data_IF_954904270533
#
_entry.id   IF_954904270533
#
_cell.length_a   1.000
_cell.length_b   1.000
_cell.length_c   1.000
_cell.angle_alpha   90.00
_cell.angle_beta   90.00
_cell.angle_gamma   90.00
#
_symmetry.space_group_name_H-M   'P 1'
#
loop_
_entity.id
_entity.type
_entity.pdbx_description
1 polymer ?
#
# COMPACT_ATOMS: atom_id res chain seq x y z
N UNK A 1 -11.83 -75.38 57.15
CA UNK A 1 -12.28 -73.84 57.12
C UNK A 1 -10.99 -72.97 57.07
N UNK A 2 -10.48 -72.23 56.34
CA UNK A 2 -9.80 -71.48 55.90
C UNK A 2 -9.46 -70.34 55.24
N UNK A 3 -9.61 -69.37 55.60
CA UNK A 3 -9.76 -68.07 54.84
C UNK A 3 -8.61 -67.83 54.37
N UNK A 4 -8.37 -67.63 52.91
CA UNK A 4 -7.19 -66.74 52.04
C UNK A 4 -7.61 -65.41 51.58
N UNK A 5 -6.76 -64.43 52.51
CA UNK A 5 -6.93 -62.81 51.95
C UNK A 5 -6.11 -63.29 50.72
N UNK A 6 -6.73 -62.10 49.64
CA UNK A 6 -6.39 -61.75 48.66
C UNK A 6 -5.64 -60.42 48.78
N UNK A 7 -4.24 -60.04 48.65
CA UNK A 7 -3.80 -58.57 48.67
C UNK A 7 -4.03 -57.97 47.39
N UNK A 8 -4.64 -57.03 46.87
CA UNK A 8 -4.62 -56.43 46.34
C UNK A 8 -3.25 -55.17 46.08
N UNK A 9 -2.53 -55.81 44.92
CA UNK A 9 -1.14 -54.25 44.87
C UNK A 9 -2.01 -53.26 44.38
N UNK A 10 -2.13 -51.75 44.51
CA UNK A 10 -2.50 -50.62 43.70
C UNK A 10 -1.10 -50.35 43.03
N UNK A 11 -1.27 -50.26 41.46
CA UNK A 11 -0.16 -49.55 41.38
C UNK A 11 -0.22 -48.19 40.63
N UNK A 12 0.51 -46.97 41.85
CA UNK A 12 0.45 -45.81 41.81
C UNK A 12 1.07 -45.72 40.18
N UNK A 13 1.15 -45.07 39.01
CA UNK A 13 1.00 -44.65 38.17
C UNK A 13 1.56 -42.84 38.33
N UNK A 14 2.70 -42.69 38.75
CA UNK A 14 3.19 -41.35 38.49
C UNK A 14 3.21 -40.94 37.32
N UNK A 15 2.57 -40.17 36.55
CA UNK A 15 1.92 -39.13 35.56
C UNK A 15 2.96 -37.79 35.58
N UNK A 16 4.35 -38.16 35.03
CA UNK A 16 5.25 -36.97 35.29
C UNK A 16 4.26 -35.40 33.87
N UNK A 17 3.89 -34.71 34.68
CA UNK A 17 3.59 -33.31 33.99
C UNK A 17 4.99 -32.92 33.00
N UNK A 18 5.37 -32.94 31.91
CA UNK A 18 6.40 -32.69 31.50
C UNK A 18 5.91 -31.25 31.20
N UNK A 19 5.83 -30.28 31.97
CA UNK A 19 5.72 -28.72 31.70
C UNK A 19 6.96 -28.21 30.37
N UNK A 20 6.14 -28.18 29.66
CA UNK A 20 6.51 -27.80 27.96
C UNK A 20 6.77 -26.31 28.44
N UNK A 21 8.30 -25.68 28.44
CA UNK A 21 8.28 -24.40 28.89
C UNK A 21 8.91 -24.12 27.38
N UNK A 22 7.70 -22.98 27.17
CA UNK A 22 7.60 -21.67 26.01
C UNK A 22 9.10 -21.61 26.19
N UNK A 23 9.60 -21.48 24.54
CA UNK A 23 10.37 -20.54 24.45
C UNK A 23 10.03 -19.58 24.05
N UNK A 24 10.54 -18.38 25.14
CA UNK A 24 10.30 -16.98 24.91
C UNK A 24 10.73 -16.60 23.85
N UNK A 25 10.64 -16.00 22.49
CA UNK A 25 11.46 -15.51 21.54
C UNK A 25 11.75 -14.79 22.02
N UNK A 26 13.27 -14.77 22.14
CA UNK A 26 14.06 -13.23 22.67
C UNK A 26 13.69 -11.81 22.41
N UNK A 27 13.13 -11.18 22.99
CA UNK A 27 12.58 -10.06 22.86
C UNK A 27 13.78 -8.80 21.71
N UNK A 28 13.42 -8.96 20.49
CA UNK A 28 14.73 -8.24 19.46
C UNK A 28 14.36 -6.94 20.39
N UNK A 29 15.47 -6.02 21.22
CA UNK A 29 15.84 -5.28 21.33
C UNK A 29 16.34 -4.23 20.22
N UNK A 30 15.56 -3.47 19.31
CA UNK A 30 16.16 -2.55 17.75
C UNK A 30 17.13 -1.53 19.02
N UNK A 31 18.14 -1.39 18.60
CA UNK A 31 19.00 -0.27 19.53
C UNK A 31 17.91 0.90 18.26
N UNK A 32 18.23 2.49 19.10
CA UNK A 32 18.03 3.36 18.16
C UNK A 32 19.12 3.76 17.46
N UNK A 33 19.48 3.12 15.75
CA UNK A 33 20.74 4.38 15.05
C UNK A 33 20.07 5.11 14.13
N UNK A 34 20.23 6.09 14.33
CA UNK A 34 20.34 7.88 13.45
C UNK A 34 20.12 7.55 12.18
N UNK A 35 19.12 7.89 11.36
CA UNK A 35 18.65 8.08 10.16
C UNK A 35 19.85 8.73 8.82
N UNK A 36 20.50 7.73 8.39
CA UNK A 36 21.62 8.22 7.01
C UNK A 36 20.97 8.34 6.20
N UNK A 37 21.69 9.58 5.14
CA UNK A 37 21.54 9.48 3.94
C UNK A 37 21.48 8.00 3.12
N UNK A 38 21.05 8.02 2.24
CA UNK A 38 21.24 6.86 0.95
C UNK A 38 21.85 6.59 0.50
N UNK A 39 22.94 6.22 -0.21
CA UNK A 39 24.39 6.13 -1.21
C UNK A 39 23.74 6.13 -2.62
N UNK A 40 24.50 7.03 -3.40
CA UNK A 40 24.27 7.62 -4.86
C UNK A 40 22.66 7.86 -5.14
N UNK A 41 22.64 9.27 -4.66
CA UNK A 41 21.43 10.13 -4.59
C UNK A 41 20.96 10.59 -6.02
N UNK A 42 20.08 10.46 -6.59
CA UNK A 42 19.87 11.11 -7.62
C UNK A 42 18.32 11.37 -7.73
N UNK A 43 18.09 13.03 -8.07
CA UNK A 43 16.43 12.98 -7.99
C UNK A 43 16.56 13.82 -9.43
N UNK A 44 15.38 13.79 -9.81
CA UNK A 44 14.68 14.00 -11.37
C UNK A 44 13.17 15.14 -11.20
N UNK A 45 12.70 15.37 -11.78
CA UNK A 45 11.40 16.22 -11.77
C UNK A 45 11.15 15.33 -12.61
N UNK A 46 9.53 14.66 -12.80
CA UNK A 46 8.87 13.64 -13.81
C UNK A 46 7.88 14.72 -14.26
N UNK A 47 7.11 15.20 -13.45
CA UNK A 47 5.70 15.74 -14.18
C UNK A 47 5.89 16.57 -13.23
N UNK A 48 5.87 18.46 -13.91
CA UNK A 48 5.52 19.90 -12.81
C UNK A 48 4.58 20.85 -14.35
N UNK A 49 3.66 21.30 -13.73
CA UNK A 49 3.03 22.22 -14.24
C UNK A 49 2.80 23.77 -13.32
N UNK A 50 2.88 25.05 -13.67
CA UNK A 50 2.97 26.32 -12.41
C UNK A 50 1.32 25.96 -12.06
N UNK A 51 0.42 25.87 -12.97
CA UNK A 51 -1.27 25.78 -12.41
C UNK A 51 -1.36 24.60 -11.50
N UNK A 52 -0.82 23.35 -11.68
CA UNK A 52 -0.92 21.95 -11.35
C UNK A 52 -1.09 21.67 -9.95
N UNK A 53 -1.43 20.80 -9.39
CA UNK A 53 -1.06 19.92 -8.20
C UNK A 53 -1.44 18.89 -8.25
N UNK A 54 0.24 18.24 -8.01
CA UNK A 54 -0.24 16.78 -9.16
C UNK A 54 -0.03 15.98 -7.84
N UNK A 55 -0.61 14.88 -7.49
CA UNK A 55 -0.47 13.80 -6.44
C UNK A 55 -0.95 12.53 -6.44
N UNK A 56 -1.08 11.60 -4.94
CA UNK A 56 -1.77 10.16 -5.12
C UNK A 56 -1.18 8.99 -6.12
N UNK A 57 0.43 9.57 -6.46
CA UNK A 57 1.03 8.20 -7.22
C UNK A 57 1.09 6.75 -6.47
N UNK A 58 0.70 6.82 -5.52
CA UNK A 58 0.72 5.51 -5.10
C UNK A 58 -0.76 4.64 -5.06
N UNK A 59 -1.96 5.21 -5.08
CA UNK A 59 -3.61 4.79 -5.45
C UNK A 59 -3.38 5.11 -6.72
N UNK A 60 -2.70 5.68 -7.86
CA UNK A 60 -3.36 5.61 -9.27
C UNK A 60 -3.02 4.46 -10.08
N UNK A 61 -2.02 3.67 -9.68
CA UNK A 61 -1.36 2.65 -10.33
C UNK A 61 0.12 3.00 -10.72
N UNK A 62 0.53 1.37 -10.74
CA UNK A 62 1.79 1.54 -11.31
C UNK A 62 2.27 0.30 -11.53
N UNK A 63 2.58 0.32 -12.51
CA UNK A 63 2.49 -1.15 -13.39
C UNK A 63 4.02 -1.28 -14.13
N UNK A 64 4.51 -2.39 -14.14
CA UNK A 64 5.64 -2.93 -14.99
C UNK A 64 5.19 -3.95 -16.34
N UNK A 65 5.46 -3.82 -17.12
CA UNK A 65 4.59 -4.54 -18.57
C UNK A 65 5.59 -5.57 -19.06
N UNK A 66 5.34 -6.32 -19.65
CA UNK A 66 6.18 -7.60 -20.09
C UNK A 66 7.81 -7.43 -20.51
N UNK A 67 7.91 -6.08 -21.34
CA UNK A 67 9.01 -5.33 -22.06
C UNK A 67 9.83 -4.82 -20.62
N UNK A 68 9.21 -4.94 -19.85
CA UNK A 68 10.17 -3.73 -18.65
C UNK A 68 9.77 -2.91 -18.65
N UNK A 69 8.50 -1.81 -19.54
CA UNK A 69 8.15 -0.50 -19.81
C UNK A 69 7.75 -0.20 -17.89
N UNK A 70 7.65 0.58 -17.10
CA UNK A 70 6.78 1.28 -15.86
C UNK A 70 5.69 2.45 -16.60
N UNK A 71 4.98 2.46 -15.84
CA UNK A 71 3.85 3.07 -16.40
C UNK A 71 3.49 3.79 -14.99
N UNK A 72 2.93 4.77 -14.54
CA UNK A 72 2.38 5.59 -13.34
C UNK A 72 1.46 6.62 -13.97
N UNK A 73 0.50 6.50 -12.93
CA UNK A 73 -1.09 7.39 -13.17
C UNK A 73 -0.77 8.23 -11.74
N UNK A 74 -0.87 9.51 -11.74
CA UNK A 74 -1.45 10.52 -11.06
C UNK A 74 -2.24 11.36 -11.24
N UNK A 75 -3.13 11.97 -9.93
CA UNK A 75 -4.11 13.27 -10.49
C UNK A 75 -3.15 14.40 -10.77
N UNK A 76 -3.47 15.51 -11.65
CA UNK A 76 -3.31 16.70 -11.73
C UNK A 76 -4.62 17.51 -11.56
N UNK A 77 -4.82 18.48 -10.73
CA UNK A 77 -5.85 19.16 -10.57
C UNK A 77 -5.46 20.55 -10.60
N UNK A 78 -6.15 21.08 -11.54
CA UNK A 78 -5.36 22.59 -11.92
C UNK A 78 -5.97 23.49 -11.02
N UNK A 79 -4.78 24.31 -10.12
CA UNK A 79 -5.43 25.14 -9.25
C UNK A 79 -4.31 26.84 -9.29
N UNK A 80 -4.67 27.52 -8.64
CA UNK A 80 -4.18 28.72 -8.22
C UNK A 80 -3.49 28.77 -7.21
N UNK A 81 -1.64 28.72 -7.35
CA UNK A 81 -0.90 29.04 -6.39
C UNK A 81 -0.85 30.44 -6.01
N UNK A 82 -1.35 31.28 -6.42
CA UNK A 82 -1.21 32.60 -6.06
C UNK A 82 -2.05 33.25 -5.17
N UNK A 83 -3.60 32.43 -4.62
CA UNK A 83 -4.51 32.71 -3.97
C UNK A 83 -3.63 32.65 -2.45
N UNK A 84 -3.83 33.67 -1.72
CA UNK A 84 -3.63 33.49 -0.29
C UNK A 84 -4.56 32.21 0.45
N UNK A 85 -4.82 31.53 -0.21
CA UNK A 85 -5.22 30.05 0.20
C UNK A 85 -4.48 29.06 0.37
N UNK A 86 -4.13 28.66 1.51
CA UNK A 86 -3.42 27.14 1.94
C UNK A 86 -3.62 25.78 0.44
N UNK A 87 -3.33 25.87 0.20
CA UNK A 87 -3.71 24.42 -1.28
C UNK A 87 -2.52 23.23 -0.96
N UNK A 88 -3.52 22.29 -0.30
CA UNK A 88 -3.57 20.88 0.27
C UNK A 88 -3.95 20.02 -0.03
N UNK A 89 -3.33 18.64 0.23
CA UNK A 89 -4.33 17.26 0.13
C UNK A 89 -5.82 17.74 0.71
N UNK A 90 -5.91 18.30 1.82
CA UNK A 90 -7.23 18.07 2.07
C UNK A 90 -8.13 19.46 1.67
N UNK A 91 -8.08 20.55 0.97
CA UNK A 91 -8.90 21.46 0.26
C UNK A 91 -8.34 22.04 -1.01
N UNK A 92 -7.72 20.87 -1.86
CA UNK A 92 -7.44 20.95 -3.06
C UNK A 92 -8.62 21.45 -4.00
N UNK A 93 -9.65 20.04 -4.08
CA UNK A 93 -10.76 19.99 -4.67
C UNK A 93 -11.69 20.84 -4.43
N UNK A 94 -11.68 21.78 -3.25
CA UNK A 94 -12.09 22.91 -3.14
C UNK A 94 -12.00 24.26 -4.41
N UNK A 95 -10.47 24.60 -4.19
CA UNK A 95 -9.56 25.12 -5.35
C UNK A 95 -9.86 25.35 -6.28
N UNK A 96 -10.54 23.41 -6.83
CA UNK A 96 -10.26 23.46 -8.40
C UNK A 96 -10.79 24.32 -9.13
N UNK A 97 -10.22 24.19 -10.70
CA UNK A 97 -11.28 24.10 -11.64
C UNK A 97 -11.03 23.42 -12.85
N UNK A 98 -10.51 22.40 -12.20
CA UNK A 98 -10.54 21.36 -13.44
C UNK A 98 -9.28 19.99 -12.98
N UNK A 99 -9.75 18.61 -13.45
CA UNK A 99 -8.94 17.30 -12.39
C UNK A 99 -9.00 16.49 -13.83
N UNK A 100 -7.51 16.03 -13.85
CA UNK A 100 -7.29 14.78 -15.01
C UNK A 100 -6.34 13.76 -14.81
N UNK A 101 -6.44 12.24 -14.77
CA UNK A 101 -5.05 11.96 -14.53
C UNK A 101 -4.69 11.50 -15.65
N UNK A 102 -3.07 11.87 -15.43
CA UNK A 102 -1.63 12.06 -15.78
C UNK A 102 -1.32 10.33 -15.63
N UNK A 103 -0.67 10.25 -17.31
CA UNK A 103 -0.03 9.01 -17.50
C UNK A 103 1.17 9.38 -17.84
N UNK A 104 2.45 8.55 -17.09
CA UNK A 104 3.41 9.06 -17.77
C UNK A 104 3.93 7.52 -17.55
N UNK A 105 4.96 7.04 -18.82
CA UNK A 105 5.75 6.18 -18.92
C UNK A 105 7.58 6.09 -19.07
N UNK A 106 8.22 4.82 -18.60
CA UNK A 106 9.84 4.77 -19.02
C UNK A 106 9.71 3.65 -19.20
N UNK A 107 11.03 3.84 -20.67
CA UNK A 107 11.11 2.65 -20.91
C UNK A 107 12.70 2.14 -20.89
N UNK A 108 12.83 2.94 -20.16
CA UNK A 108 14.53 2.48 -19.36
C UNK A 108 14.86 2.19 -18.03
N UNK A 109 13.65 1.95 -17.41
CA UNK A 109 13.74 1.01 -16.04
C UNK A 109 13.37 2.49 -14.94
N UNK A 110 12.79 3.02 -15.44
CA UNK A 110 12.74 4.55 -14.34
C UNK A 110 13.44 5.33 -14.36
N UNK A 111 14.48 5.60 -15.28
CA UNK A 111 15.76 6.49 -15.53
C UNK A 111 14.99 7.82 -15.62
N UNK A 112 14.71 7.63 -17.13
CA UNK A 112 13.56 8.88 -17.47
C UNK A 112 12.27 8.31 -17.47
N UNK A 113 11.22 9.28 -17.68
CA UNK A 113 9.81 9.63 -17.95
C UNK A 113 9.31 10.52 -18.77
N UNK A 114 8.67 10.32 -19.90
CA UNK A 114 8.33 11.15 -21.48
C UNK A 114 7.29 12.01 -19.70
N UNK A 115 7.44 12.77 -18.97
CA UNK A 115 6.40 14.10 -18.84
C UNK A 115 6.23 14.95 -19.20
N UNK A 116 6.93 15.42 -20.62
CA UNK A 116 6.49 16.47 -21.21
C UNK A 116 5.48 15.77 -22.20
N UNK A 117 5.67 14.62 -22.44
CA UNK A 117 4.52 14.18 -23.61
C UNK A 117 3.70 13.37 -22.79
N UNK A 118 3.17 13.59 -21.74
CA UNK A 118 2.04 12.37 -20.99
C UNK A 118 0.71 11.94 -22.24
N UNK A 119 0.16 10.89 -21.42
CA UNK A 119 -1.30 10.33 -22.01
C UNK A 119 -2.17 11.36 -20.87
N UNK A 120 -3.00 12.12 -20.70
CA UNK A 120 -4.21 11.99 -20.09
C UNK A 120 -5.38 11.50 -20.19
N UNK A 121 -6.50 11.36 -19.46
CA UNK A 121 -7.44 10.49 -19.30
C UNK A 121 -7.91 9.24 -19.66
N UNK A 122 -7.20 8.51 -20.46
CA UNK A 122 -6.38 7.10 -20.60
C UNK A 122 -7.87 5.96 -20.03
N UNK A 123 -7.74 6.11 -18.93
CA UNK A 123 -8.56 5.27 -18.24
C UNK A 123 -9.85 6.10 -18.40
N UNK A 124 -10.54 7.23 -17.84
CA UNK A 124 -11.45 7.94 -17.95
C UNK A 124 -12.06 7.92 -19.55
N UNK A 125 -11.50 8.06 -20.57
CA UNK A 125 -11.99 8.04 -22.00
C UNK A 125 -12.29 7.18 -22.53
N UNK A 126 -11.88 5.37 -21.97
CA UNK A 126 -12.55 4.58 -22.66
C UNK A 126 -13.89 4.73 -22.23
N UNK A 127 -14.33 5.08 -23.47
CA UNK A 127 -15.76 5.12 -23.56
C UNK A 127 -17.07 3.79 -24.24
N UNK A 128 -15.83 2.74 -23.36
CA UNK A 128 -16.49 1.75 -24.03
C UNK A 128 -17.97 1.56 -22.49
N UNK A 129 -19.00 1.01 -22.84
CA UNK A 129 -20.04 1.18 -21.93
C UNK A 129 -19.57 -0.22 -20.37
N UNK A 130 -19.76 0.46 -19.63
CA UNK A 130 -19.99 -0.75 -18.47
C UNK A 130 -20.57 -1.94 -18.79
N UNK A 131 -19.82 -2.93 -18.48
CA UNK A 131 -19.92 -4.35 -18.67
C UNK A 131 -19.71 -5.16 -17.70
N UNK A 132 -20.88 -6.11 -17.35
CA UNK A 132 -20.06 -6.96 -16.26
C UNK A 132 -19.07 -7.57 -16.55
N UNK A 133 -18.33 -7.65 -15.81
CA UNK A 133 -16.75 -7.87 -15.75
C UNK A 133 -16.97 -9.57 -16.45
N UNK A 134 -17.44 -10.18 -16.31
CA UNK A 134 -18.10 -11.63 -16.55
C UNK A 134 -18.13 -11.88 -18.04
N UNK A 135 -18.21 -10.71 -18.49
CA UNK A 135 -18.53 -10.63 -20.37
C UNK A 135 -17.33 -10.20 -20.86
N UNK A 136 -16.33 -10.35 -20.36
CA UNK A 136 -14.80 -9.64 -20.87
C UNK A 136 -14.28 -10.76 -21.64
N UNK A 137 -14.87 -12.21 -21.15
CA UNK A 137 -14.73 -13.57 -21.01
C UNK A 137 -13.25 -13.93 -20.34
N UNK A 138 -12.30 -14.99 -20.06
CA UNK A 138 -11.37 -15.40 -19.75
C UNK A 138 -10.21 -14.60 -19.94
N UNK A 139 -9.44 -14.25 -18.62
CA UNK A 139 -8.51 -13.06 -18.17
C UNK A 139 -7.28 -13.81 -18.23
N UNK A 140 -6.41 -13.85 -18.77
CA UNK A 140 -4.99 -14.54 -18.09
C UNK A 140 -4.26 -13.17 -17.45
N UNK A 141 -4.13 -13.26 -16.00
CA UNK A 141 -3.55 -12.64 -15.19
C UNK A 141 -2.40 -13.00 -15.36
N UNK A 142 -1.38 -14.25 -15.92
CA UNK A 142 -0.36 -14.31 -16.49
C UNK A 142 1.05 -13.61 -17.22
N UNK A 143 -0.18 -13.18 -18.14
CA UNK A 143 0.52 -11.80 -19.24
C UNK A 143 0.44 -10.25 -18.54
N UNK A 144 2.17 -10.25 -18.35
CA UNK A 144 2.68 -8.97 -17.89
C UNK A 144 2.10 -8.21 -18.66
N UNK A 145 1.44 -7.86 -19.36
CA UNK A 145 0.43 -6.57 -20.52
C UNK A 145 -1.07 -6.91 -20.33
N UNK A 146 -1.23 -7.35 -19.37
CA UNK A 146 -2.98 -7.66 -18.95
C UNK A 146 -2.60 -6.28 -17.31
N UNK A 147 -3.05 -5.58 -17.60
CA UNK A 147 -3.50 -4.52 -16.19
C UNK A 147 -4.20 -4.14 -15.77
N UNK A 148 -4.72 -4.65 -14.35
CA UNK A 148 -5.90 -4.33 -13.79
C UNK A 148 -5.60 -2.51 -13.49
N UNK A 149 -6.93 -1.60 -13.49
CA UNK A 149 -7.43 -0.60 -12.75
C UNK A 149 -8.34 -0.26 -12.15
N UNK A 150 -8.24 -0.22 -10.56
CA UNK A 150 -9.29 -0.31 -9.55
C UNK A 150 -9.12 1.27 -8.30
N UNK A 151 -9.91 2.09 -8.65
CA UNK A 151 -9.88 2.87 -7.69
C UNK A 151 -11.40 3.77 -7.02
N UNK A 152 -11.76 3.74 -6.11
CA UNK A 152 -13.35 3.71 -5.52
C UNK A 152 -13.23 5.49 -5.74
N UNK A 153 -14.69 5.67 -6.22
CA UNK A 153 -15.43 7.15 -6.08
C UNK A 153 -15.72 6.68 -5.06
N UNK A 154 -15.51 8.04 -3.94
CA UNK A 154 -16.24 7.87 -2.62
C UNK A 154 -14.80 7.21 -2.06
N UNK A 155 -13.76 7.64 -2.47
CA UNK A 155 -13.02 6.84 -1.87
C UNK A 155 -12.63 7.29 -0.22
N UNK A 156 -12.97 6.26 0.58
CA UNK A 156 -12.40 5.98 1.97
C UNK A 156 -13.77 6.61 2.69
N UNK A 157 -14.98 6.58 2.04
CA UNK A 157 -16.31 6.75 2.81
C UNK A 157 -17.43 5.22 2.93
N UNK A 158 -17.66 5.25 3.63
CA UNK A 158 -18.74 4.18 3.66
C UNK A 158 -19.85 4.03 2.46
N UNK A 159 -19.62 4.84 1.47
CA UNK A 159 -20.17 4.66 0.09
C UNK A 159 -18.88 4.16 -1.35
N UNK A 160 -18.21 3.77 -1.00
CA UNK A 160 -17.53 3.38 -1.19
C UNK A 160 -17.62 2.13 -2.44
N UNK A 161 -17.54 2.21 -3.21
CA UNK A 161 -17.30 0.80 -4.87
C UNK A 161 -16.63 0.74 -5.07
N UNK A 162 -16.04 -0.42 -5.46
CA UNK A 162 -14.76 -0.69 -6.09
C UNK A 162 -15.24 -0.91 -7.63
N UNK A 163 -15.08 0.24 -8.39
CA UNK A 163 -14.98 -0.26 -9.95
C UNK A 163 -13.96 -1.23 -10.61
N UNK A 164 -13.46 -1.99 -11.60
CA UNK A 164 -12.71 -2.68 -12.22
C UNK A 164 -12.39 -2.44 -13.67
N UNK A 165 -11.35 -2.41 -14.37
CA UNK A 165 -11.14 -2.12 -15.78
C UNK A 165 -9.76 -3.12 -16.26
N UNK A 166 -10.09 -3.37 -17.68
CA UNK A 166 -8.44 -4.05 -17.71
C UNK A 166 -8.29 -3.64 -18.70
N UNK A 167 -6.63 -3.76 -19.01
CA UNK A 167 -6.10 -3.45 -20.31
C UNK A 167 -5.19 -4.34 -20.86
N UNK A 168 -5.25 -5.21 -22.04
CA UNK A 168 -5.07 -6.13 -23.02
C UNK A 168 -4.07 -5.79 -23.15
N UNK A 169 -3.08 -4.70 -23.41
CA UNK A 169 -2.41 -4.01 -24.17
C UNK A 169 -1.18 -3.45 -23.46
N UNK A 170 -0.79 -3.39 -21.96
CA UNK A 170 0.04 -2.44 -21.39
C UNK A 170 -0.15 -1.30 -21.10
N UNK A 171 -1.77 -1.17 -21.35
CA UNK A 171 -2.09 0.27 -20.62
C UNK A 171 -2.55 0.88 -21.54
N UNK A 172 -2.66 0.78 -23.34
CA UNK A 172 -2.80 1.62 -24.22
C UNK A 172 -3.86 2.03 -24.07
N UNK A 173 -4.90 1.17 -23.79
CA UNK A 173 -6.22 1.01 -23.98
C UNK A 173 -6.81 0.03 -22.96
N UNK A 174 -8.01 0.41 -22.55
CA UNK A 174 -8.96 0.14 -21.21
C UNK A 174 -10.52 -0.16 -21.42
N UNK A 175 -10.87 -1.58 -20.52
CA UNK A 175 -11.85 -1.99 -20.58
C UNK A 175 -13.42 -0.90 -20.16
N UNK A 176 -14.43 -1.35 -20.47
CA UNK A 176 -15.70 -0.22 -19.78
C UNK A 176 -15.73 -0.79 -18.41
N UNK A 177 -15.92 0.04 -17.43
CA UNK A 177 -15.93 -0.54 -15.71
C UNK A 177 -16.90 -1.27 -15.48
N UNK A 178 -16.44 -2.19 -14.76
CA UNK A 178 -17.04 -3.07 -14.43
C UNK A 178 -17.18 -2.89 -12.34
N UNK A 179 -18.49 -3.26 -11.70
CA UNK A 179 -18.02 -3.06 -10.55
C UNK A 179 -17.79 -5.02 -9.54
N UNK A 180 -17.43 -4.36 -8.43
CA UNK A 180 -17.24 -6.01 -7.71
C UNK A 180 -18.27 -5.69 -6.94
N UNK A 181 -18.66 -7.06 -7.05
CA UNK A 181 -19.83 -7.43 -5.77
C UNK A 181 -19.32 -6.89 -4.09
N UNK A 182 -20.12 -6.60 -3.37
CA UNK A 182 -19.64 -6.47 -2.22
C UNK A 182 -20.00 -8.15 -1.18
N UNK A 183 -20.56 -8.93 -2.08
CA UNK A 183 -20.61 -10.02 -1.18
C UNK A 183 -20.82 -9.69 0.83
N UNK A 184 -21.44 -8.80 1.03
CA UNK A 184 -22.18 -8.45 2.22
C UNK A 184 -21.46 -7.48 3.00
N UNK A 185 -20.68 -6.97 2.55
CA UNK A 185 -19.54 -5.94 2.91
C UNK A 185 -20.20 -4.58 2.89
N UNK A 186 -20.10 -4.04 3.74
CA UNK A 186 -20.57 -2.56 3.91
C UNK A 186 -20.23 -1.70 2.61
N UNK A 187 -18.77 -1.87 2.19
CA UNK A 187 -18.43 -0.67 0.82
C UNK A 187 -17.07 -1.26 0.68
N UNK A 188 -16.70 -1.25 -0.78
CA UNK A 188 -15.43 -1.48 -0.55
C UNK A 188 -14.83 -0.40 -1.33
N UNK A 189 -13.27 0.15 -0.98
CA UNK A 189 -12.32 1.09 -1.54
C UNK A 189 -11.22 0.86 -2.23
N UNK A 190 -11.02 0.74 -3.24
CA UNK A 190 -10.08 0.04 -4.03
C UNK A 190 -9.21 1.38 -4.46
N UNK A 191 -7.66 1.01 -4.40
CA UNK A 191 -6.67 1.83 -4.47
C UNK A 191 -5.39 1.00 -5.74
N UNK A 192 -6.02 0.38 -6.33
CA UNK A 192 -5.21 0.00 -7.88
C UNK A 192 -4.03 -1.28 -6.73
N UNK A 193 -4.22 -1.91 -5.89
CA UNK A 193 -3.61 -2.61 -5.58
C UNK A 193 -3.64 -3.95 -5.85
N UNK A 194 -3.06 -4.97 -6.64
CA UNK A 194 -3.68 -6.45 -7.15
C UNK A 194 -1.97 -6.94 -7.26
N UNK A 195 -2.17 -8.41 -6.61
CA UNK A 195 -1.21 -9.33 -6.59
C UNK A 195 -1.34 -10.90 -7.60
N UNK A 196 -0.76 -11.46 -8.99
CA UNK A 196 -1.12 -11.98 -9.58
C UNK A 196 -0.24 -13.54 -9.09
N UNK A 197 -0.55 -14.63 -8.89
CA UNK A 197 -0.46 -15.91 -7.83
C UNK A 197 0.35 -16.49 -9.42
N UNK A 198 1.05 -17.53 -9.29
CA UNK A 198 1.77 -18.63 -10.10
C UNK A 198 0.42 -19.59 -10.51
N UNK A 199 -0.39 -19.87 -10.14
CA UNK A 199 -1.84 -20.68 -10.09
C UNK A 199 -2.23 -19.70 -11.67
N UNK A 200 -1.88 -18.22 -11.72
CA UNK A 200 -3.28 -17.26 -12.39
C UNK A 200 -3.91 -16.65 -11.96
N UNK A 201 -4.74 -16.94 -10.56
CA UNK A 201 -5.49 -16.73 -9.83
C UNK A 201 -5.18 -14.79 -9.11
N UNK A 202 -5.51 -13.92 -9.33
CA UNK A 202 -5.70 -12.73 -9.11
C UNK A 202 -6.08 -12.43 -7.78
N UNK A 203 -5.32 -11.53 -6.73
CA UNK A 203 -5.78 -11.04 -5.80
C UNK A 203 -5.59 -9.52 -5.39
N UNK A 204 -7.08 -8.86 -5.17
CA UNK A 204 -6.78 -7.86 -5.45
C UNK A 204 -7.16 -7.44 -3.45
N UNK A 205 -6.25 -6.18 -3.31
CA UNK A 205 -6.15 -5.72 -1.62
C UNK A 205 -6.91 -4.59 -1.84
N UNK A 206 -7.57 -4.35 -1.44
CA UNK A 206 -8.78 -3.19 -0.58
C UNK A 206 -8.87 -2.93 0.71
N UNK A 207 -10.21 -2.07 1.34
CA UNK A 207 -10.04 -1.77 2.30
C UNK A 207 -11.86 -1.66 2.38
N UNK A 208 -12.47 -2.16 3.29
CA UNK A 208 -13.98 -1.94 3.79
C UNK A 208 -14.09 -0.41 4.50
N UNK A 209 -14.87 0.04 4.66
CA UNK A 209 -15.12 1.07 5.64
C UNK A 209 -16.29 1.06 5.78
N UNK A 210 -16.60 0.63 7.23
CA UNK A 210 -17.94 0.17 8.10
C UNK A 210 -18.75 1.65 7.74
N UNK A 211 -20.09 1.15 8.50
CA UNK A 211 -21.10 2.57 8.59
C UNK A 211 -20.76 3.34 9.61
N UNK A 212 -19.93 3.51 11.12
CA UNK A 212 -19.20 3.73 11.90
C UNK A 212 -17.90 4.15 11.59
N UNK A 213 -17.39 4.30 10.19
CA UNK A 213 -16.40 4.74 9.17
C UNK A 213 -14.67 4.07 9.96
N UNK A 214 -14.60 2.82 10.43
CA UNK A 214 -13.81 2.40 11.04
C UNK A 214 -13.00 1.67 9.15
N UNK A 215 -11.97 1.15 9.27
CA UNK A 215 -11.17 0.95 7.96
C UNK A 215 -10.53 -0.53 8.17
N UNK A 216 -11.30 -1.50 7.72
CA UNK A 216 -10.06 -2.64 7.51
C UNK A 216 -9.72 -3.11 6.09
N UNK A 217 -8.72 -3.88 5.81
CA UNK A 217 -8.48 -4.46 5.05
C UNK A 217 -8.76 -5.46 4.52
N UNK A 218 -8.61 -5.43 3.04
CA UNK A 218 -9.25 -6.92 2.98
C UNK A 218 -9.15 -7.34 1.60
N UNK A 219 -9.11 -8.61 0.99
CA UNK A 219 -8.71 -9.56 0.12
C UNK A 219 -10.02 -9.69 -0.35
N UNK A 220 -9.99 -9.68 -2.19
CA UNK A 220 -10.36 -10.50 -3.13
C UNK A 220 -9.68 -11.33 -3.84
N UNK A 221 -10.31 -12.45 -4.26
CA UNK A 221 -9.98 -13.05 -5.02
C UNK A 221 -10.42 -13.49 -6.57
N UNK A 222 -9.71 -13.94 -7.42
CA UNK A 222 -10.37 -14.22 -8.97
C UNK A 222 -11.04 -15.72 -8.56
N UNK A 223 -12.34 -16.02 -9.09
CA UNK A 223 -12.53 -17.24 -9.68
C UNK A 223 -11.97 -18.00 -10.73
N UNK A 224 -12.15 -19.16 -11.10
CA UNK A 224 -11.73 -19.74 -12.67
C UNK A 224 -11.84 -18.64 -13.89
N UNK A 225 -11.31 -18.92 -14.86
CA UNK A 225 -11.52 -17.59 -15.45
C UNK A 225 -11.09 -16.55 -15.28
N UNK A 226 -10.76 -15.74 -14.45
CA UNK A 226 -10.55 -14.53 -14.12
C UNK A 226 -11.60 -13.62 -14.00
N UNK A 227 -12.87 -14.04 -14.06
CA UNK A 227 -13.92 -12.94 -14.54
C UNK A 227 -14.62 -12.36 -13.74
N UNK A 228 -14.56 -13.49 -12.41
CA UNK A 228 -15.26 -12.84 -10.97
C UNK A 228 -14.30 -13.10 -10.15
N UNK A 229 -14.54 -12.06 -9.01
CA UNK A 229 -13.71 -11.98 -8.07
C UNK A 229 -14.51 -11.88 -7.02
N UNK A 230 -14.47 -12.27 -5.48
CA UNK A 230 -15.72 -12.58 -4.56
C UNK A 230 -14.41 -12.19 -3.57
N UNK A 231 -15.08 -12.06 -2.11
CA UNK A 231 -14.88 -11.58 -0.95
C UNK A 231 -13.60 -12.86 -0.11
N UNK A 232 -12.83 -12.80 0.24
CA UNK A 232 -11.68 -13.83 0.48
C UNK A 232 -11.63 -13.79 2.06
N UNK A 233 -11.22 -12.39 2.39
CA UNK A 233 -10.39 -12.60 3.87
C UNK A 233 -10.27 -11.39 4.33
N UNK A 234 -10.16 -11.30 5.54
CA UNK A 234 -9.98 -9.74 5.87
C UNK A 234 -7.66 -9.79 6.35
N UNK A 235 -7.92 -8.68 6.23
CA UNK A 235 -5.92 -8.88 6.38
C UNK A 235 -5.99 -8.69 8.19
N UNK A 236 -6.58 -7.75 8.82
CA UNK A 236 -6.79 -7.51 9.91
C UNK A 236 -7.30 -7.91 10.87
N UNK A 237 -7.45 -8.32 12.33
CA UNK A 237 -8.74 -8.16 13.22
C UNK A 237 -9.51 -6.83 12.92
N UNK A 238 -10.79 -7.05 13.80
CA UNK A 238 -12.10 -6.46 13.54
C UNK A 238 -11.24 -5.26 14.62
N UNK A 239 -11.73 -3.77 14.50
CA UNK A 239 -11.27 -2.81 15.77
C UNK A 239 -12.12 -3.11 16.61
N UNK A 240 -11.48 -3.10 17.99
CA UNK A 240 -12.34 -3.13 19.20
C UNK A 240 -12.80 -1.68 19.53
N UNK A 241 -13.57 -1.22 19.59
CA UNK A 241 -13.80 -0.04 19.96
C UNK A 241 -14.08 0.79 21.74
N UNK A 242 -13.85 -0.86 22.13
CA UNK A 242 -13.69 -0.50 23.55
C UNK A 242 -12.14 -0.88 24.38
N UNK A 243 -11.65 -1.17 23.35
CA UNK A 243 -10.59 -1.62 24.07
C UNK A 243 -9.49 0.14 23.73
N UNK A 244 -10.15 0.95 22.42
CA UNK A 244 -9.62 2.14 22.39
C UNK A 244 -10.12 3.02 23.66
N UNK A 245 -11.32 3.22 24.19
CA UNK A 245 -12.24 3.17 25.19
C UNK A 245 -11.33 3.25 26.78
N UNK A 246 -10.34 2.44 27.01
CA UNK A 246 -9.57 2.02 27.69
C UNK A 246 -8.31 3.30 27.73
N UNK A 247 -8.17 3.81 26.79
CA UNK A 247 -7.03 4.54 26.93
C UNK A 247 -6.94 6.28 27.59
N UNK A 248 -8.06 6.48 28.31
CA UNK A 248 -8.54 7.51 28.54
C UNK A 248 -8.75 8.83 27.69
N UNK A 249 -9.09 8.63 26.24
CA UNK A 249 -8.48 9.80 25.26
C UNK A 249 -10.50 10.21 25.66
N UNK A 250 -10.64 11.35 25.10
CA UNK A 250 -11.97 12.20 25.23
C UNK A 250 -12.74 11.76 23.65
N UNK A 251 -14.10 11.46 23.97
CA UNK A 251 -15.06 11.24 23.00
C UNK A 251 -14.83 11.92 21.59
N UNK A 252 -14.38 12.97 20.87
CA UNK A 252 -14.04 13.21 20.33
C UNK A 252 -12.68 12.80 19.22
N UNK A 253 -12.37 12.05 20.26
CA UNK A 253 -11.46 11.14 19.52
C UNK A 253 -11.47 9.62 19.13
N UNK A 254 -12.74 9.06 20.12
CA UNK A 254 -13.31 7.54 20.17
C UNK A 254 -13.82 7.52 18.76
N UNK A 255 -13.89 8.55 17.83
CA UNK A 255 -14.36 7.94 16.58
C UNK A 255 -13.06 7.71 15.86
N UNK A 256 -11.78 8.18 16.01
CA UNK A 256 -10.49 7.70 15.80
C UNK A 256 -9.65 6.81 16.94
N UNK A 257 -10.42 6.44 17.73
CA UNK A 257 -9.60 5.72 18.82
C UNK A 257 -9.60 4.17 18.67
N UNK A 258 -8.16 4.12 18.21
CA UNK A 258 -7.87 2.81 17.09
C UNK A 258 -7.51 2.90 16.50
N UNK A 259 -6.21 1.54 16.01
CA UNK A 259 -5.55 1.96 14.60
C UNK A 259 -6.39 1.91 13.48
N UNK A 260 -6.01 1.86 12.26
CA UNK A 260 -6.27 1.92 11.29
C UNK A 260 -6.17 2.12 10.41
N UNK A 261 -6.27 1.10 9.76
CA UNK A 261 -5.19 0.07 8.64
C UNK A 261 -5.70 0.39 7.63
N UNK A 262 -4.75 0.97 6.47
CA UNK A 262 -5.38 1.30 4.89
C UNK A 262 -4.53 1.31 4.17
N UNK A 263 -4.41 1.34 2.69
CA UNK A 263 -3.47 1.03 1.99
C UNK A 263 -2.66 -0.07 1.57
N UNK A 264 -3.35 -1.18 1.54
CA UNK A 264 -3.09 -2.26 1.22
C UNK A 264 -1.90 -2.51 -0.01
N UNK A 265 -0.89 -3.46 -0.17
CA UNK A 265 -0.38 -3.91 -0.99
C UNK A 265 0.91 -4.68 -0.79
N UNK A 266 0.58 -5.84 -1.41
CA UNK A 266 1.58 -7.17 -1.72
C UNK A 266 2.34 -7.12 -2.49
N UNK A 267 3.28 -8.36 -2.11
CA UNK A 267 4.13 -9.35 -2.70
C UNK A 267 3.97 -10.50 -2.44
N UNK A 268 4.86 -11.22 -2.80
CA UNK A 268 4.83 -12.94 -3.22
C UNK A 268 6.21 -13.17 -3.07
N UNK A 269 6.30 -13.99 -1.51
CA UNK A 269 7.91 -14.96 -1.97
C UNK A 269 8.10 -16.16 -2.66
N UNK A 270 9.38 -16.42 -3.12
CA UNK A 270 9.92 -17.29 -3.81
C UNK A 270 8.80 -18.65 -2.87
N UNK A 271 9.16 -18.95 -1.55
CA UNK A 271 8.09 -20.19 -1.14
C UNK A 271 6.74 -19.80 -1.15
N UNK A 272 6.13 -18.90 -1.63
CA UNK A 272 4.73 -18.61 -1.62
C UNK A 272 3.96 -18.16 -0.48
N UNK A 273 4.96 -17.39 0.25
CA UNK A 273 4.65 -16.48 1.57
C UNK A 273 3.72 -15.08 0.83
N UNK A 274 2.48 -14.96 0.85
CA UNK A 274 2.27 -13.20 0.86
C UNK A 274 2.39 -12.64 2.02
N UNK A 275 3.42 -11.46 1.56
CA UNK A 275 3.58 -10.31 2.70
C UNK A 275 2.37 -9.00 2.12
N UNK A 276 1.98 -8.29 2.65
CA UNK A 276 1.12 -6.95 2.95
C UNK A 276 1.76 -6.05 3.45
N UNK A 277 2.02 -4.99 2.89
CA UNK A 277 2.27 -4.23 3.74
C UNK A 277 0.87 -3.05 3.97
N UNK A 278 0.77 -2.43 5.22
CA UNK A 278 -0.48 -1.63 5.75
C UNK A 278 -0.09 0.03 5.81
N UNK A 279 -0.72 0.65 5.77
CA UNK A 279 -0.51 2.18 6.26
C UNK A 279 -1.35 1.76 7.81
N UNK A 280 -0.99 2.54 9.01
CA UNK A 280 -1.18 1.92 10.31
C UNK A 280 -1.49 3.71 10.75
N UNK A 281 -2.40 3.98 10.89
CA UNK A 281 -2.81 5.41 11.80
C UNK A 281 -3.28 5.38 12.88
N UNK A 282 -2.91 5.92 13.94
CA UNK A 282 -3.59 5.89 15.17
C UNK A 282 -4.86 6.87 15.34
N UNK A 283 -4.40 8.31 14.79
CA UNK A 283 -5.68 9.33 14.61
C UNK A 283 -5.61 9.80 13.58
N UNK A 284 -6.26 10.70 13.33
CA UNK A 284 -6.47 11.64 11.51
C UNK A 284 -5.17 12.55 11.47
N UNK A 285 -4.81 13.20 12.35
CA UNK A 285 -3.83 14.11 12.50
C UNK A 285 -2.44 13.75 13.03
N UNK A 286 -2.22 12.25 13.31
CA UNK A 286 -0.72 12.28 14.14
C UNK A 286 -0.04 10.84 13.79
N UNK A 287 0.51 10.26 14.18
CA UNK A 287 1.28 8.97 13.78
C UNK A 287 0.66 8.04 13.08
N UNK A 288 1.59 8.01 11.86
CA UNK A 288 0.97 7.08 10.92
C UNK A 288 2.80 6.29 10.41
N UNK A 289 2.06 4.77 10.48
CA UNK A 289 3.78 4.01 10.43
C UNK A 289 3.00 2.85 9.08
N UNK A 290 4.13 1.99 9.34
CA UNK A 290 3.67 0.75 8.04
C UNK A 290 4.13 -0.22 9.28
N UNK A 291 2.74 -1.35 8.71
CA UNK A 291 3.29 -2.46 9.43
C UNK A 291 3.22 -3.44 8.02
N UNK A 292 3.85 -5.22 8.63
CA UNK A 292 3.72 -5.97 7.31
C UNK A 292 2.73 -6.66 7.91
N UNK A 293 1.88 -7.54 7.60
CA UNK A 293 1.29 -8.56 7.60
C UNK A 293 1.47 -9.82 6.62
N UNK A 294 1.48 -11.67 6.97
CA UNK A 294 1.76 -12.06 5.93
C UNK A 294 0.65 -13.35 6.34
N UNK A 295 0.43 -13.99 5.20
CA UNK A 295 -0.37 -15.27 4.40
C UNK A 295 0.44 -16.44 4.05
N UNK A 296 0.36 -17.32 4.72
CA UNK A 296 1.31 -18.82 4.23
C UNK A 296 -0.14 -19.66 3.24
N UNK A 297 -1.00 -19.43 3.52
CA UNK A 297 -2.26 -20.17 2.77
C UNK A 297 -2.76 -19.45 1.24
N UNK A 298 -2.39 -18.35 1.00
CA UNK A 298 -2.84 -17.87 -0.49
C UNK A 298 -3.10 -16.69 0.06
N UNK A 299 -3.37 -16.27 0.98
CA UNK A 299 -4.22 -14.97 1.28
C UNK A 299 -5.80 -15.47 1.86
N UNK A 300 -5.82 -16.65 2.49
CA UNK A 300 -7.03 -16.85 3.47
C UNK A 300 -6.95 -16.67 4.59
N UNK A 301 -6.15 -16.13 5.37
CA UNK A 301 -5.38 -16.27 6.76
C UNK A 301 -5.04 -15.25 6.56
N UNK A 302 -4.45 -14.52 7.79
CA UNK A 302 -3.44 -12.76 7.90
C UNK A 302 -2.92 -13.12 9.29
N UNK A 303 -1.18 -13.00 9.51
CA UNK A 303 -0.96 -13.03 10.91
C UNK A 303 0.07 -11.95 10.64
N UNK A 304 0.18 -10.67 11.98
CA UNK A 304 0.76 -9.51 11.77
C UNK A 304 2.46 -10.24 11.75
N UNK A 305 3.31 -9.55 11.28
CA UNK A 305 4.91 -10.18 11.07
C UNK A 305 6.02 -9.19 11.78
N UNK A 306 5.68 -7.70 11.06
CA UNK A 306 6.58 -6.52 12.04
C UNK A 306 6.10 -5.35 11.92
N UNK A 307 6.80 -4.62 12.82
CA UNK A 307 6.31 -3.11 12.25
C UNK A 307 7.25 -2.24 11.61
N UNK A 308 7.44 -1.99 10.26
CA UNK A 308 8.26 -1.47 9.59
C UNK A 308 9.17 -0.03 10.37
N UNK A 309 8.40 1.02 10.78
CA UNK A 309 9.21 1.99 10.87
C UNK A 309 8.42 2.54 12.21
N UNK A 310 8.91 4.22 13.00
CA UNK A 310 8.14 5.01 13.95
C UNK A 310 6.94 5.52 13.38
N UNK A 311 7.58 6.45 12.42
CA UNK A 311 6.88 7.15 11.53
C UNK A 311 6.94 7.28 9.69
N UNK A 312 5.88 6.91 9.26
CA UNK A 312 5.90 7.14 7.65
C UNK A 312 5.37 6.30 6.94
N UNK A 313 4.26 6.74 5.96
CA UNK A 313 3.05 5.90 5.26
C UNK A 313 3.08 6.13 4.18
N UNK A 314 2.14 5.98 3.25
CA UNK A 314 2.26 4.54 2.49
C UNK A 314 3.29 4.00 2.18
N UNK A 315 3.83 2.59 2.81
CA UNK A 315 4.69 1.82 1.86
C UNK A 315 4.98 1.27 1.15
N UNK A 316 5.50 1.67 0.13
CA UNK A 316 5.99 1.00 -1.43
C UNK A 316 6.92 -0.45 -0.89
N UNK A 317 6.44 -1.91 -0.56
CA UNK A 317 7.40 -3.14 -0.19
C UNK A 317 7.18 -3.13 -1.78
N UNK A 318 8.90 -3.44 -2.11
CA UNK A 318 9.71 -4.49 -2.98
C UNK A 318 10.20 -5.57 -2.41
N UNK A 319 10.49 -6.88 -3.38
CA UNK A 319 10.98 -7.54 -2.98
C UNK A 319 12.20 -7.64 -4.12
N UNK A 320 13.62 -7.34 -3.52
CA UNK A 320 14.90 -6.92 -4.27
C UNK A 320 15.45 -8.43 -5.40
N UNK A 321 16.05 -8.27 -6.28
CA UNK A 321 16.57 -9.75 -7.08
C UNK A 321 18.05 -10.76 -6.10
N UNK A 322 18.61 -9.79 -4.97
CA UNK A 322 19.06 -10.40 -4.06
C UNK A 322 18.60 -10.83 -2.93
N UNK A 323 17.19 -10.93 -2.95
CA UNK A 323 16.00 -11.29 -1.75
C UNK A 323 15.91 -10.06 -0.72
N UNK A 324 16.37 -8.93 -0.60
CA UNK A 324 16.09 -8.52 0.20
C UNK A 324 15.04 -7.48 0.06
N UNK A 325 14.07 -7.74 1.33
CA UNK A 325 13.14 -6.65 0.98
C UNK A 325 13.66 -5.07 1.33
N UNK A 326 12.69 -3.92 0.42
CA UNK A 326 12.94 -2.68 0.67
C UNK A 326 11.36 -2.24 0.76
N UNK A 327 11.29 -1.44 1.98
CA UNK A 327 9.88 -0.30 1.77
C UNK A 327 10.20 0.91 1.91
N UNK A 328 10.02 1.54 0.89
CA UNK A 328 10.52 3.05 0.32
C UNK A 328 9.12 4.08 1.07
N UNK A 329 8.86 4.71 1.91
CA UNK A 329 7.80 5.75 2.25
C UNK A 329 7.80 7.29 2.26
N UNK A 330 6.71 8.06 2.62
CA UNK A 330 6.93 9.46 2.59
C UNK A 330 7.16 9.44 4.45
N UNK A 331 7.88 10.79 4.90
CA UNK A 331 8.50 10.66 6.33
C UNK A 331 7.85 12.40 6.00
N UNK A 332 6.95 12.32 7.12
CA UNK A 332 5.89 13.81 7.25
C UNK A 332 6.11 14.44 8.58
N UNK A 333 7.17 14.08 9.18
CA UNK A 333 7.54 14.98 9.79
C UNK A 333 8.60 15.98 9.69
N UNK A 334 9.14 16.91 10.59
CA UNK A 334 9.89 18.12 10.28
C UNK A 334 11.21 17.27 9.54
N UNK A 335 11.73 18.07 8.71
CA UNK A 335 13.09 17.38 7.40
C UNK A 335 12.26 16.63 6.17
N UNK A 336 10.54 16.92 6.73
CA UNK A 336 9.76 16.40 5.29
C UNK A 336 10.47 15.56 4.02
N UNK A 337 9.73 14.63 3.61
CA UNK A 337 10.63 13.73 2.76
C UNK A 337 10.63 12.44 2.44
N UNK A 338 11.37 12.06 2.16
CA UNK A 338 11.31 10.45 1.33
C UNK A 338 12.18 9.57 2.12
N UNK A 339 12.20 8.17 2.19
CA UNK A 339 13.07 7.53 3.53
C UNK A 339 12.48 6.17 3.04
N UNK A 340 13.52 4.98 3.34
CA UNK A 340 13.40 3.69 2.93
C UNK A 340 13.58 3.06 4.21
N UNK A 341 13.68 2.10 4.32
CA UNK A 341 14.20 0.90 5.01
C UNK A 341 15.22 -0.41 4.44
N UNK A 342 15.59 -1.30 4.65
CA UNK A 342 15.91 -2.98 3.91
C UNK A 342 15.83 -3.58 5.21
N UNK A 343 15.63 -4.63 5.03
CA UNK A 343 15.58 -6.44 5.66
C UNK A 343 15.88 -7.16 5.04
N UNK A 344 16.58 -7.89 5.58
CA UNK A 344 17.16 -9.01 5.57
C UNK A 344 16.95 -10.33 5.78
N UNK A 345 15.59 -10.58 6.58
CA UNK A 345 15.03 -11.65 7.06
C UNK A 345 13.95 -11.37 6.38
N UNK A 346 13.51 -11.23 5.50
CA UNK A 346 12.02 -11.51 5.08
C UNK A 346 10.98 -10.52 5.44
N UNK A 347 11.50 -9.95 6.20
CA UNK A 347 10.29 -8.77 6.94
C UNK A 347 10.19 -8.88 8.07
N UNK A 348 10.76 -9.65 8.93
CA UNK A 348 10.72 -9.92 10.32
C UNK A 348 11.66 -8.99 11.01
N UNK A 349 12.72 -8.13 10.39
CA UNK A 349 13.00 -7.20 11.30
C UNK A 349 13.91 -5.80 9.85
N UNK A 350 13.81 -4.72 10.28
CA UNK A 350 14.08 -3.81 9.56
C UNK A 350 15.25 -2.87 10.38
N UNK A 351 16.40 -2.59 9.14
CA UNK A 351 17.41 -1.87 9.39
C UNK A 351 17.37 -0.37 9.78
N UNK A 352 18.67 0.30 9.71
CA UNK A 352 18.21 2.00 9.90
C UNK A 352 17.71 2.53 8.90
N UNK A 353 16.36 3.72 8.82
CA UNK A 353 16.20 4.30 8.04
C UNK A 353 17.25 5.09 7.20
N UNK A 354 17.32 5.14 6.31
CA UNK A 354 17.82 5.23 4.75
C UNK A 354 17.30 6.73 4.49
N UNK A 355 17.68 8.21 4.45
CA UNK A 355 17.55 9.09 3.80
C UNK A 355 17.29 9.56 2.42
N UNK A 356 16.21 9.48 1.63
CA UNK A 356 16.26 9.32 0.31
C UNK A 356 16.21 10.95 -0.26
N UNK A 357 15.44 11.66 0.77
CA UNK A 357 15.19 12.92 0.51
C UNK A 357 14.51 13.77 2.16
N UNK A 358 14.71 15.16 2.52
CA UNK A 358 14.93 15.82 3.40
C UNK A 358 14.73 17.31 3.05
N UNK A 359 14.04 17.53 1.89
CA UNK A 359 14.48 18.63 1.43
C UNK A 359 12.64 19.04 1.45
N UNK A 360 11.64 18.46 1.69
CA UNK A 360 10.43 18.89 1.36
C UNK A 360 10.01 20.52 2.49
N UNK A 361 9.32 21.03 1.63
CA UNK A 361 8.12 21.90 2.48
C UNK A 361 7.29 22.04 3.05
N UNK A 362 6.61 21.04 3.05
CA UNK A 362 5.34 20.60 3.88
C UNK A 362 5.43 19.05 4.10
N UNK A 363 4.27 18.32 4.95
CA UNK A 363 4.17 17.29 5.08
C UNK A 363 3.17 16.67 4.18
N UNK A 364 2.79 17.38 3.29
CA UNK A 364 1.94 17.24 2.53
C UNK A 364 2.79 16.58 1.12
N UNK A 365 3.29 15.30 0.77
CA UNK A 365 4.25 14.62 0.28
C UNK A 365 4.25 12.89 0.10
N UNK A 366 4.77 12.31 -0.39
CA UNK A 366 5.19 10.89 -0.53
C UNK A 366 4.45 10.27 -1.21
N UNK A 367 3.56 9.28 -1.18
CA UNK A 367 2.99 8.11 -1.81
C UNK A 367 3.74 7.55 -2.91
N UNK A 368 4.67 7.10 -2.34
CA UNK A 368 5.70 6.37 -3.18
C UNK A 368 5.40 4.98 -3.98
N UNK A 369 5.60 4.94 -5.17
CA UNK A 369 5.69 3.80 -5.98
C UNK A 369 7.44 3.04 -6.01
N UNK A 370 7.60 2.19 -5.50
CA UNK A 370 9.23 1.52 -5.41
C UNK A 370 9.98 0.30 -6.56
N UNK A 371 10.69 0.48 -7.29
CA UNK A 371 10.89 -0.78 -8.12
C UNK A 371 12.32 -0.78 -8.33
N UNK A 372 13.08 -2.07 -8.39
CA UNK A 372 14.43 -2.18 -8.78
C UNK A 372 14.70 -1.95 -9.74
N UNK A 373 15.58 -1.49 -9.96
CA UNK A 373 16.65 -0.51 -11.34
C UNK A 373 16.91 -1.36 -12.10
N UNK A 374 18.26 -1.64 -11.31
CA UNK A 374 19.21 -2.78 -11.55
C UNK A 374 20.06 -3.42 -9.78
N UNK A 375 20.32 -4.28 -9.82
CA UNK A 375 20.54 -4.99 -8.53
C UNK A 375 21.31 -4.17 -7.43
N UNK A 376 20.85 -3.84 -6.43
CA UNK A 376 21.09 -3.23 -5.55
C UNK A 376 20.72 -1.70 -5.87
N UNK A 377 20.58 -1.36 -6.60
CA UNK A 377 19.71 0.02 -6.83
C UNK A 377 18.01 0.64 -6.95
N UNK A 378 17.53 0.94 -6.18
CA UNK A 378 16.18 1.23 -5.90
C UNK A 378 15.61 2.71 -6.68
N UNK A 379 14.44 2.54 -7.47
CA UNK A 379 14.23 3.96 -8.16
C UNK A 379 12.69 3.96 -7.29
N UNK A 380 12.16 5.52 -7.36
CA UNK A 380 11.37 5.70 -6.25
C UNK A 380 10.71 6.77 -6.92
N UNK A 381 9.38 6.48 -7.92
CA UNK A 381 8.44 8.10 -7.72
C UNK A 381 7.42 7.86 -6.83
N UNK A 382 7.04 9.34 -6.70
CA UNK A 382 6.22 10.55 -5.72
C UNK A 382 5.93 11.44 -6.22
N UNK A 383 4.89 12.35 -5.35
CA UNK A 383 4.77 13.29 -5.28
C UNK A 383 5.62 13.85 -4.25
N UNK A 384 5.70 15.27 -4.46
CA UNK A 384 6.62 16.26 -3.54
C UNK A 384 6.33 18.05 -3.98
N UNK A 385 6.92 18.50 -2.45
CA UNK A 385 6.84 19.92 -2.69
C UNK A 385 8.17 20.17 -1.97
N UNK A 386 8.70 21.17 -2.43
CA UNK A 386 10.36 21.70 -2.08
C UNK A 386 10.36 22.71 -1.71
N UNK A 387 11.08 22.30 -0.40
CA UNK A 387 11.24 23.62 0.43
C UNK A 387 12.51 24.97 0.11
N UNK A 388 13.00 25.12 -1.32
CA UNK A 388 13.46 25.59 -2.36
C UNK A 388 12.24 26.09 -3.53
N UNK A 389 11.15 25.86 -3.55
CA UNK A 389 10.19 26.12 -4.30
C UNK A 389 9.96 27.69 -4.36
N UNK A 390 9.73 28.33 -5.62
CA UNK A 390 9.47 29.93 -5.27
C UNK A 390 7.97 30.10 -4.82
N UNK A 391 6.46 29.14 -5.16
CA UNK A 391 5.68 28.77 -4.78
C UNK A 391 5.85 29.12 -3.03
N UNK A 392 5.48 29.08 -2.06
CA UNK A 392 5.44 28.85 -0.43
C UNK A 392 4.39 28.98 0.13
N UNK A 393 3.15 28.67 -0.36
CA UNK A 393 1.80 28.30 -0.26
C UNK A 393 1.80 26.71 0.10
N UNK A 394 1.93 25.96 1.42
CA UNK A 394 2.11 25.33 1.86
C UNK A 394 3.32 24.09 1.82
N UNK A 395 4.78 25.02 1.01
CA UNK A 395 6.13 24.31 1.43
C UNK A 395 5.84 24.31 -0.08
N UNK A 396 5.42 25.14 -1.23
CA UNK A 396 5.78 24.96 -2.48
C UNK A 396 4.45 24.18 -3.50
N UNK A 397 5.05 24.08 -4.57
CA UNK A 397 4.39 23.51 -5.45
C UNK A 397 4.19 21.72 -5.39
N UNK A 398 2.74 21.30 -5.55
CA UNK A 398 2.89 19.89 -5.60
C UNK A 398 3.17 19.45 -7.01
N UNK A 399 4.09 18.57 -7.33
CA UNK A 399 5.01 17.81 -8.15
C UNK A 399 5.27 16.06 -8.35
N UNK A 400 5.21 15.50 -9.48
CA UNK A 400 5.84 14.31 -9.49
C UNK A 400 7.26 14.11 -9.75
N UNK A 401 7.92 13.95 -8.69
CA UNK A 401 9.85 13.41 -8.79
C UNK A 401 9.85 12.12 -8.66
N UNK A 402 11.11 11.67 -9.41
CA UNK A 402 11.60 10.02 -8.89
C UNK A 402 13.08 10.43 -8.31
N UNK A 403 13.29 9.67 -7.41
CA UNK A 403 14.57 9.35 -6.80
C UNK A 403 15.20 7.91 -7.31
N UNK A 404 16.50 7.87 -7.60
CA UNK A 404 17.00 6.55 -7.52
C UNK A 404 18.06 6.25 -6.70
N UNK A 405 19.26 5.34 -5.45
CA UNK A 405 19.66 5.27 -4.66
C UNK A 405 20.12 3.99 -4.79
N UNK A 406 21.49 3.31 -3.74
CA UNK A 406 21.90 2.39 -3.40
C UNK A 406 21.47 1.96 -1.98
N UNK A 407 20.87 0.65 -1.61
CA UNK A 407 20.71 0.17 -0.41
C UNK A 407 21.77 -0.86 -0.12
#
# INVERSE_FOLDING_TARGET
MIHRRTLLASALSSAACAVAASAQTPAIIRRFQAPRPADNLEHAVVYRREDEFCAWTYTRGFWETANGDLIQNFDAVTVNYTSADAINHNNVFRNSTGRKIVTVRSTDRGRTWNGDHPDFDLIATSGASARPFAEMGPIDYLDRDVLLYSFSPGFGTPAGRAPLRVSKDGGRSWSGESELPLDGLHSLTALNSYLVRPDGRCLLFMFEVSADGNRRPLVYGSLDGGTEFHFMSFITEEHDPKAAAKSGRTASSLAFAGHRWFYPRAIMLPNGRILCSLRCQRDPTGDMWTEIYYSDDGGRTWGFLSRVNDFGAPGSLIRMSDGRLVVVYGYRLQNYGIRAVVSEDEGLTWGNELIVRDDGGSWDLGYPNAWEVEPGKIGCIYYFNSMNDEVKVNGGQRHIARSIFTV
#
